data_IF_938712817219
#
_entry.id   IF_938712817219
#
_cell.length_a   1.000
_cell.length_b   1.000
_cell.length_c   1.000
_cell.angle_alpha   90.00
_cell.angle_beta   90.00
_cell.angle_gamma   90.00
#
_symmetry.space_group_name_H-M   'P 1'
#
loop_
_entity.id
_entity.type
_entity.pdbx_description
1 polymer ?
#
# COMPACT_ATOMS: atom_id res chain seq x y z
N UNK A 1 -9.65 -18.85 10.97
CA UNK A 1 -9.99 -17.68 12.28
C UNK A 1 -9.55 -16.36 11.93
N UNK A 2 -9.95 -15.52 11.73
CA UNK A 2 -9.50 -14.26 11.86
C UNK A 2 -8.74 -13.96 13.30
N UNK A 3 -7.71 -13.14 13.96
CA UNK A 3 -6.94 -12.77 15.01
C UNK A 3 -7.23 -11.61 15.43
N UNK A 4 -8.36 -11.11 16.22
CA UNK A 4 -8.53 -9.50 16.38
C UNK A 4 -7.17 -9.02 17.07
N UNK A 5 -6.71 -7.63 17.05
CA UNK A 5 -6.23 -7.17 18.39
C UNK A 5 -5.96 -7.47 19.20
N UNK A 6 -7.05 -7.13 20.20
CA UNK A 6 -7.38 -7.60 21.55
C UNK A 6 -7.06 -9.10 21.98
N UNK A 7 -7.23 -10.11 21.24
CA UNK A 7 -6.66 -11.34 21.32
C UNK A 7 -5.38 -11.68 21.29
N UNK A 8 -4.39 -10.85 20.14
CA UNK A 8 -3.07 -11.02 20.14
C UNK A 8 -2.39 -9.66 21.50
N UNK A 9 -2.51 -9.20 21.95
CA UNK A 9 -2.22 -8.52 22.84
C UNK A 9 -2.43 -9.39 24.41
N UNK A 10 -3.71 -9.92 24.56
CA UNK A 10 -3.73 -10.63 25.55
C UNK A 10 -3.39 -12.14 25.74
N UNK A 11 -2.73 -12.64 24.47
CA UNK A 11 -1.83 -13.31 24.47
C UNK A 11 -0.66 -13.18 24.49
N UNK A 12 0.06 -12.00 24.55
CA UNK A 12 1.30 -11.51 25.23
C UNK A 12 0.91 -11.41 26.24
N UNK A 13 -0.04 -10.94 27.00
CA UNK A 13 -0.20 -10.63 28.36
C UNK A 13 -0.12 -12.02 29.25
N UNK A 14 -0.81 -12.92 28.93
CA UNK A 14 -0.80 -14.18 29.35
C UNK A 14 0.43 -14.87 29.37
N UNK A 15 1.47 -14.59 28.39
CA UNK A 15 2.97 -15.11 28.01
C UNK A 15 3.77 -14.58 29.36
N UNK A 16 3.33 -13.63 29.60
CA UNK A 16 4.13 -12.39 30.65
C UNK A 16 3.38 -12.32 31.94
N UNK A 17 2.77 -13.12 32.07
CA UNK A 17 2.03 -13.88 33.76
C UNK A 17 1.07 -12.57 33.86
N UNK A 18 0.43 -11.62 33.19
CA UNK A 18 -0.13 -9.90 33.64
C UNK A 18 -1.34 -11.09 33.00
N UNK A 19 -2.57 -9.86 33.81
CA UNK A 19 -4.21 -10.18 33.81
C UNK A 19 -4.40 -10.00 32.17
N UNK A 20 -5.37 -10.25 31.45
CA UNK A 20 -6.26 -10.43 30.80
C UNK A 20 -7.09 -9.46 30.45
N UNK A 21 -7.15 -8.16 29.48
CA UNK A 21 -8.07 -6.87 29.12
C UNK A 21 -9.18 -6.87 28.20
N UNK A 22 -10.04 -6.38 28.80
CA UNK A 22 -10.97 -5.69 28.03
C UNK A 22 -10.97 -4.83 26.31
N UNK A 23 -9.89 -4.15 27.07
CA UNK A 23 -9.72 -2.93 26.27
C UNK A 23 -8.20 -2.76 26.81
N UNK A 24 -7.72 -2.09 25.32
CA UNK A 24 -6.17 -2.10 24.93
C UNK A 24 -5.81 -0.86 25.69
N UNK A 25 -7.09 0.21 25.55
CA UNK A 25 -7.01 1.36 26.36
C UNK A 25 -7.17 1.10 27.87
N UNK A 26 -7.48 0.19 28.50
CA UNK A 26 -7.29 -0.19 29.93
C UNK A 26 -6.21 0.88 30.79
N UNK A 27 -4.93 0.24 30.18
CA UNK A 27 -3.83 0.41 31.05
C UNK A 27 -2.72 0.69 30.26
N UNK A 28 -1.71 1.89 30.87
CA UNK A 28 -0.54 2.37 30.43
C UNK A 28 0.42 0.80 29.25
N UNK A 29 0.10 -0.32 30.45
CA UNK A 29 1.13 -1.45 29.85
C UNK A 29 0.63 -1.79 28.69
N UNK A 30 -0.71 -1.97 29.08
CA UNK A 30 -1.26 -3.11 27.71
C UNK A 30 -1.40 -1.48 26.53
N UNK A 31 -0.83 -0.72 26.30
CA UNK A 31 -0.89 0.09 25.41
C UNK A 31 0.26 -0.17 24.55
N UNK A 32 1.42 0.12 25.94
CA UNK A 32 2.66 -0.48 25.44
C UNK A 32 2.31 -1.56 24.51
N UNK A 33 1.98 -3.02 24.92
CA UNK A 33 1.91 -3.90 24.58
C UNK A 33 1.20 -3.66 22.97
N UNK A 34 0.20 -2.93 22.75
CA UNK A 34 -0.36 -2.80 21.56
C UNK A 34 0.62 -2.65 20.39
N UNK A 35 1.22 -1.16 20.72
CA UNK A 35 2.92 -0.78 20.51
C UNK A 35 3.23 -1.97 19.39
N UNK A 36 3.85 -2.44 20.19
CA UNK A 36 4.77 -3.76 19.73
C UNK A 36 4.54 -4.60 19.17
N UNK A 37 2.81 -5.14 19.32
CA UNK A 37 2.10 -6.26 18.11
C UNK A 37 2.26 -4.67 17.48
N UNK A 38 2.02 -3.84 17.34
CA UNK A 38 1.69 -3.20 15.42
C UNK A 38 3.50 -3.19 14.89
N UNK A 39 4.34 -3.09 16.33
CA UNK A 39 6.04 -3.05 15.15
C UNK A 39 6.66 -4.71 14.66
N UNK A 40 6.11 -5.13 15.74
CA UNK A 40 5.70 -6.91 14.96
C UNK A 40 5.42 -7.04 13.39
N UNK A 41 4.40 -6.76 13.60
CA UNK A 41 2.96 -6.80 12.42
C UNK A 41 3.98 -6.39 11.11
N UNK A 42 4.42 -4.47 11.66
CA UNK A 42 5.09 -4.23 10.35
C UNK A 42 5.89 -4.92 9.93
N UNK A 43 7.19 -5.67 11.15
CA UNK A 43 8.63 -5.79 10.64
C UNK A 43 8.20 -7.38 9.38
N UNK A 44 6.93 -8.35 10.30
CA UNK A 44 6.23 -9.54 9.23
C UNK A 44 5.85 -8.77 7.96
N UNK A 45 5.50 -7.98 7.96
CA UNK A 45 4.88 -7.53 6.57
C UNK A 45 5.61 -6.74 5.33
N UNK A 46 6.89 -6.10 6.21
CA UNK A 46 8.05 -5.94 4.96
C UNK A 46 8.63 -7.12 4.93
N UNK A 47 8.79 -8.31 5.53
CA UNK A 47 9.73 -9.24 5.53
C UNK A 47 9.96 -9.80 3.89
N UNK A 48 8.65 -10.06 3.68
CA UNK A 48 7.93 -10.49 2.49
C UNK A 48 6.87 -9.80 1.29
N UNK A 49 6.93 -10.34 0.58
CA UNK A 49 5.56 -9.52 -0.49
C UNK A 49 4.55 -10.50 -0.41
N UNK A 50 3.86 -10.64 0.53
CA UNK A 50 2.32 -11.69 0.80
C UNK A 50 1.30 -11.68 -0.01
N UNK A 51 0.63 -12.73 -0.78
CA UNK A 51 -0.19 -12.93 -1.52
C UNK A 51 -1.22 -12.07 -0.85
N UNK A 52 -1.51 -12.14 0.56
CA UNK A 52 -2.86 -11.76 1.29
C UNK A 52 -2.63 -10.01 1.38
N UNK A 53 -1.41 -9.73 1.12
CA UNK A 53 -1.76 -8.00 0.95
C UNK A 53 -1.83 -7.49 -0.88
N UNK A 54 -1.82 -8.19 -1.53
CA UNK A 54 -1.66 -7.75 -2.90
C UNK A 54 -3.29 -7.22 -3.40
N UNK A 55 -3.36 -6.42 -4.05
CA UNK A 55 -4.37 -5.38 -4.14
C UNK A 55 -4.17 -4.75 -5.61
N UNK A 56 -5.40 -4.61 -6.56
CA UNK A 56 -5.70 -4.23 -8.04
C UNK A 56 -6.22 -2.94 -7.87
N UNK A 57 -5.71 -1.70 -8.25
CA UNK A 57 -6.23 -0.12 -8.63
C UNK A 57 -6.04 -0.03 -9.92
N UNK A 58 -7.41 0.84 -10.32
CA UNK A 58 -7.65 0.77 -11.60
C UNK A 58 -7.55 2.47 -11.69
N UNK A 59 -6.62 2.99 -12.60
CA UNK A 59 -7.23 4.71 -12.45
C UNK A 59 -7.45 4.47 -14.20
N UNK A 60 -8.44 5.61 -13.72
CA UNK A 60 -9.13 6.20 -15.51
C UNK A 60 -8.68 7.14 -15.76
N UNK A 61 -7.47 7.85 -16.83
CA UNK A 61 -7.13 8.96 -16.94
C UNK A 61 -8.13 9.96 -18.20
N UNK A 62 -7.73 11.43 -18.24
CA UNK A 62 -8.36 12.08 -18.59
C UNK A 62 -7.19 12.54 -19.84
N UNK A 63 -8.08 13.52 -21.33
CA UNK A 63 -6.99 13.83 -21.62
C UNK A 63 -6.99 15.12 -21.45
N UNK A 64 -5.34 15.93 -21.81
CA UNK A 64 -4.45 16.72 -21.07
C UNK A 64 -4.30 16.60 -19.71
N UNK A 65 -4.46 15.46 -18.96
CA UNK A 65 -3.91 15.25 -17.43
C UNK A 65 -3.01 14.39 -17.03
N UNK A 66 -1.98 14.24 -16.35
CA UNK A 66 -0.40 13.89 -16.25
C UNK A 66 -0.59 12.92 -15.26
N UNK A 67 -1.41 13.78 -14.29
CA UNK A 67 -0.55 13.53 -12.98
C UNK A 67 -2.15 12.53 -12.42
N UNK A 68 -1.92 11.66 -11.56
CA UNK A 68 -3.08 11.06 -10.60
C UNK A 68 -2.69 9.95 -9.52
N UNK A 69 -3.62 10.18 -8.47
CA UNK A 69 -3.16 9.24 -7.37
C UNK A 69 -3.68 7.97 -7.80
N UNK A 70 -2.82 7.03 -7.07
CA UNK A 70 -3.77 5.55 -6.90
C UNK A 70 -4.09 5.29 -5.38
N UNK A 71 -5.69 6.04 -5.80
CA UNK A 71 -6.48 5.80 -4.82
C UNK A 71 -6.60 4.60 -3.76
N UNK A 72 -6.21 4.63 -2.76
CA UNK A 72 -5.79 3.72 -1.23
C UNK A 72 -4.40 2.60 -1.49
N UNK A 73 -3.29 3.14 -2.11
CA UNK A 73 -2.22 2.72 -2.18
C UNK A 73 -1.84 3.31 -0.94
N UNK A 74 -1.89 3.72 -0.10
CA UNK A 74 -1.53 4.49 1.33
C UNK A 74 0.19 5.04 0.84
N UNK A 75 0.86 5.39 2.01
CA UNK A 75 2.14 6.01 1.43
C UNK A 75 3.28 5.22 0.41
N UNK A 76 3.39 3.68 1.18
CA UNK A 76 4.68 3.11 0.72
C UNK A 76 4.48 1.79 -0.27
N UNK A 77 3.13 2.03 -1.46
CA UNK A 77 2.98 0.93 -1.92
C UNK A 77 4.06 -0.14 -2.70
N UNK A 78 4.18 -0.83 -2.22
CA UNK A 78 4.92 -1.91 -3.45
C UNK A 78 4.12 -1.93 -5.18
N UNK A 79 4.49 -1.51 -6.76
CA UNK A 79 4.09 -1.75 -8.19
C UNK A 79 4.72 -2.87 -8.25
N UNK A 80 4.26 -3.84 -8.56
CA UNK A 80 4.59 -5.44 -8.86
C UNK A 80 4.35 -5.27 -10.50
N UNK A 81 3.16 -4.46 -10.67
CA UNK A 81 3.08 -4.48 -12.45
C UNK A 81 2.37 -3.16 -12.05
N UNK A 82 2.50 -2.18 -13.41
CA UNK A 82 1.51 -1.33 -14.10
C UNK A 82 0.94 -1.91 -15.60
N UNK A 83 -0.17 -1.73 -16.07
CA UNK A 83 -0.89 -2.37 -17.21
C UNK A 83 -2.23 -1.15 -18.01
N UNK A 84 -1.58 -0.92 -19.13
CA UNK A 84 -2.83 0.08 -19.86
C UNK A 84 -3.53 -1.33 -20.35
N UNK A 85 -4.71 -1.22 -19.41
CA UNK A 85 -5.69 -2.81 -20.27
C UNK A 85 -6.63 -1.45 -21.78
N UNK A 86 -6.82 -0.72 -21.56
CA UNK A 86 -7.02 -0.53 -23.14
C UNK A 86 -6.11 -0.38 -24.20
N UNK A 87 -4.79 -0.44 -24.34
CA UNK A 87 -4.20 -0.45 -25.00
C UNK A 87 -3.20 -2.21 -24.66
N UNK A 88 -3.90 -2.90 -23.92
CA UNK A 88 -3.16 -4.02 -23.80
C UNK A 88 -1.86 -4.09 -23.65
N UNK A 89 -0.24 -3.43 -22.96
CA UNK A 89 0.61 -2.92 -23.00
C UNK A 89 0.64 -2.61 -21.75
N UNK A 90 1.96 -3.38 -21.09
CA UNK A 90 2.85 -2.49 -19.83
C UNK A 90 3.30 -1.65 -19.55
N UNK A 91 2.96 -0.62 -18.66
CA UNK A 91 3.74 0.61 -17.99
C UNK A 91 5.05 0.00 -17.83
N UNK A 92 6.29 1.25 -18.36
CA UNK A 92 7.01 0.98 -17.78
C UNK A 92 7.95 2.04 -16.44
N UNK A 93 8.01 1.49 -15.41
CA UNK A 93 8.79 2.69 -14.96
C UNK A 93 10.04 3.63 -15.07
N UNK A 94 10.24 4.95 -14.97
CA UNK A 94 11.42 5.79 -14.88
C UNK A 94 11.52 6.51 -13.89
N UNK A 95 12.32 6.83 -13.94
CA UNK A 95 12.99 7.70 -12.83
C UNK A 95 12.52 8.80 -12.86
N UNK A 96 12.32 9.58 -12.04
CA UNK A 96 11.51 11.15 -11.71
C UNK A 96 13.06 12.56 -12.82
N UNK A 97 13.86 11.87 -12.88
CA UNK A 97 15.01 12.94 -13.46
C UNK A 97 14.63 12.43 -15.22
N UNK A 98 14.57 10.97 -15.34
CA UNK A 98 14.13 11.31 -17.00
C UNK A 98 12.65 11.36 -17.14
N UNK A 99 11.58 11.41 -16.37
CA UNK A 99 10.34 12.16 -16.77
C UNK A 99 10.43 13.66 -16.87
N UNK A 100 11.07 13.94 -16.23
CA UNK A 100 11.50 16.31 -16.48
C UNK A 100 12.22 16.03 -16.99
N UNK A 101 13.18 15.53 -17.92
CA UNK A 101 13.93 15.19 -19.24
C UNK A 101 12.92 15.42 -20.21
N UNK A 102 12.51 14.35 -20.52
CA UNK A 102 10.97 13.58 -21.30
C UNK A 102 10.01 15.29 -21.75
N UNK A 103 9.81 15.85 -20.34
CA UNK A 103 9.00 17.06 -20.42
C UNK A 103 9.85 18.10 -21.12
N UNK A 104 10.25 18.35 -20.38
CA UNK A 104 11.23 19.68 -21.01
C UNK A 104 12.14 19.98 -22.23
N UNK A 105 12.67 18.23 -22.84
CA UNK A 105 13.00 18.78 -23.89
C UNK A 105 12.19 18.88 -25.01
N UNK A 106 10.98 17.97 -24.82
CA UNK A 106 9.52 17.97 -26.23
C UNK A 106 8.41 19.08 -25.80
N UNK A 107 8.00 19.71 -26.72
CA UNK A 107 6.51 19.60 -26.26
C UNK A 107 6.00 18.51 -25.79
N UNK A 108 5.22 18.41 -24.77
CA UNK A 108 5.04 16.75 -24.32
C UNK A 108 3.87 16.11 -24.81
N UNK A 109 4.26 15.11 -25.27
CA UNK A 109 3.55 14.27 -26.39
C UNK A 109 2.31 14.16 -25.92
N UNK A 110 1.17 14.06 -26.67
CA UNK A 110 -0.16 13.63 -25.92
C UNK A 110 -0.47 12.06 -26.86
N UNK A 111 -0.58 11.15 -26.04
CA UNK A 111 -0.75 9.96 -26.47
C UNK A 111 -1.14 9.08 -25.12
N UNK A 112 -1.27 7.55 -25.96
CA UNK A 112 -1.65 6.40 -25.06
C UNK A 112 -0.56 6.40 -23.64
N UNK A 113 -0.64 6.47 -22.53
CA UNK A 113 0.44 6.26 -21.80
C UNK A 113 1.50 4.93 -21.71
N UNK A 114 2.67 4.67 -21.51
CA UNK A 114 3.39 3.69 -21.71
C UNK A 114 4.45 3.69 -20.48
N UNK A 115 4.45 4.94 -20.13
CA UNK A 115 5.39 5.18 -18.72
C UNK A 115 4.97 6.00 -17.68
N UNK A 116 5.54 5.37 -16.79
CA UNK A 116 4.87 6.23 -15.41
C UNK A 116 6.04 6.53 -14.61
N UNK A 117 6.03 7.43 -13.25
CA UNK A 117 7.02 7.60 -12.69
C UNK A 117 6.13 8.49 -10.96
N UNK A 118 7.01 7.94 -10.01
CA UNK A 118 6.43 8.09 -9.06
C UNK A 118 6.56 9.67 -8.58
N UNK A 119 5.57 10.50 -7.52
CA UNK A 119 5.49 12.04 -7.76
C UNK A 119 4.90 11.97 -6.77
N UNK A 120 5.73 12.02 -5.80
CA UNK A 120 5.26 12.16 -4.41
C UNK A 120 3.81 11.54 -3.74
N UNK A 121 2.88 11.98 -2.97
CA UNK A 121 2.28 11.51 -2.05
C UNK A 121 0.85 12.77 -2.41
N UNK A 122 -0.53 12.25 -1.95
CA UNK A 122 -1.60 13.36 -2.33
C UNK A 122 -1.82 13.74 -0.69
N UNK A 123 -2.93 14.58 -0.58
CA UNK A 123 -3.53 14.96 0.82
C UNK A 123 -4.09 14.08 1.55
N UNK A 124 -4.56 12.97 1.08
CA UNK A 124 -5.14 11.82 1.59
C UNK A 124 -3.45 10.33 1.98
N UNK A 125 -2.78 10.47 1.50
CA UNK A 125 -1.14 9.80 1.75
C UNK A 125 -1.13 8.87 0.73
N UNK A 126 -2.24 8.91 -0.33
CA UNK A 126 -2.19 7.93 -1.74
C UNK A 126 -0.88 8.61 -2.28
N UNK A 127 -0.56 7.26 -2.80
CA UNK A 127 1.05 7.79 -3.97
C UNK A 127 0.19 8.18 -5.15
N UNK A 128 1.21 9.19 -5.87
CA UNK A 128 0.77 10.12 -7.05
C UNK A 128 2.07 9.52 -8.09
N UNK A 129 1.61 9.30 -9.11
CA UNK A 129 1.97 9.19 -10.36
C UNK A 129 1.82 9.82 -11.18
N UNK A 130 3.22 10.53 -12.32
CA UNK A 130 3.02 11.15 -13.26
C UNK A 130 3.25 10.14 -14.63
N UNK A 131 2.73 10.04 -15.59
CA UNK A 131 2.33 9.40 -16.84
C UNK A 131 3.16 10.14 -17.77
N UNK A 132 3.28 9.43 -18.48
CA UNK A 132 4.32 9.79 -20.29
C UNK A 132 3.67 8.71 -21.32
N UNK A 133 3.43 9.30 -22.61
CA UNK A 133 2.89 9.92 -22.72
C UNK A 133 1.74 10.85 -22.01
N UNK A 134 1.77 12.46 -22.07
CA UNK A 134 0.01 12.83 -21.34
C UNK A 134 -1.03 12.02 -22.48
N UNK A 135 -1.76 11.60 -21.34
CA UNK A 135 -2.93 11.38 -21.97
C UNK A 135 -3.40 11.90 -22.86
N UNK A 136 -4.60 11.29 -24.11
CA UNK A 136 -4.87 12.17 -25.29
C UNK A 136 -6.48 11.84 -24.87
N UNK A 137 -6.50 10.92 -24.10
CA UNK A 137 -7.91 10.47 -23.67
C UNK A 137 -8.51 9.16 -22.69
N UNK A 138 -9.10 8.71 -22.83
CA UNK A 138 -9.65 7.74 -21.18
C UNK A 138 -9.08 6.79 -21.60
N UNK A 139 -8.23 6.25 -20.58
CA UNK A 139 -7.48 4.98 -20.63
C UNK A 139 -7.85 4.26 -19.12
N UNK A 140 -7.62 3.10 -19.14
CA UNK A 140 -8.04 2.12 -17.78
C UNK A 140 -6.32 1.85 -17.47
N UNK A 141 -6.08 2.38 -16.60
CA UNK A 141 -4.67 1.70 -15.92
C UNK A 141 -4.88 0.87 -14.70
N UNK A 142 -4.44 -0.77 -15.14
CA UNK A 142 -4.49 -1.04 -13.85
C UNK A 142 -3.17 -1.36 -13.34
N UNK A 143 -3.26 -1.17 -11.90
CA UNK A 143 -1.83 -1.42 -10.83
C UNK A 143 -2.02 -2.53 -9.99
N UNK A 144 -0.95 -3.76 -9.96
CA UNK A 144 -1.32 -4.42 -9.06
C UNK A 144 0.10 -4.28 -7.95
N UNK A 145 -0.39 -3.92 -6.90
CA UNK A 145 0.10 -3.46 -5.53
C UNK A 145 0.54 -4.53 -4.56
N UNK A 146 1.19 -4.72 -3.84
CA UNK A 146 1.03 -4.61 -2.26
C UNK A 146 1.00 -4.00 -1.47
N UNK A 147 -0.27 -3.55 -0.99
CA UNK A 147 -0.35 -2.48 0.25
C UNK A 147 0.09 -2.98 1.76
N UNK A 148 0.52 -2.20 2.48
CA UNK A 148 0.70 -2.31 4.11
C UNK A 148 -0.73 -1.90 4.63
N UNK A 149 -1.65 -2.68 5.45
CA UNK A 149 -2.46 -1.92 5.93
C UNK A 149 -1.79 -1.35 7.25
N UNK A 150 -2.72 -0.45 7.46
CA UNK A 150 -2.63 0.66 8.75
C UNK A 150 -2.51 0.00 10.07
N UNK A 151 -2.01 0.51 10.90
CA UNK A 151 -1.53 0.05 12.39
C UNK A 151 -2.70 -0.25 13.05
N UNK A 152 -3.24 -1.38 13.79
CA UNK A 152 -4.30 -1.49 14.60
C UNK A 152 -4.43 -0.93 15.52
N UNK A 153 -5.41 -0.27 15.64
CA UNK A 153 -6.06 0.52 16.70
C UNK A 153 -7.57 0.19 17.61
N UNK A 154 -8.16 -0.13 17.02
CA UNK A 154 -9.51 -1.10 17.49
C UNK A 154 -9.48 -2.12 18.16
N UNK A 155 -9.88 -2.81 18.93
CA UNK A 155 -10.29 -3.78 19.66
C UNK A 155 -10.16 -4.72 18.80
N UNK A 156 -10.94 -4.57 17.62
CA UNK A 156 -11.81 -6.03 16.85
C UNK A 156 -11.03 -5.52 15.22
N UNK A 157 -10.06 -4.78 15.42
CA UNK A 157 -9.21 -4.88 14.11
C UNK A 157 -8.50 -6.19 14.29
N UNK A 158 -8.18 -6.55 12.52
CA UNK A 158 -7.56 -8.07 12.35
C UNK A 158 -6.57 -7.44 11.67
N UNK A 159 -5.88 -8.70 11.30
CA UNK A 159 -4.78 -8.93 11.45
C UNK A 159 -5.08 -9.16 9.95
N UNK A 160 -4.24 -8.84 8.40
CA UNK A 160 -4.61 -9.47 7.03
C UNK A 160 -3.55 -10.60 7.00
N UNK A 161 -2.37 -11.06 7.10
CA UNK A 161 -1.53 -11.96 6.97
C UNK A 161 -2.82 -12.98 7.87
N UNK A 162 -2.84 -14.07 7.44
CA UNK A 162 -3.59 -15.16 7.96
C UNK A 162 -2.01 -15.76 9.14
N UNK A 163 -2.65 -15.34 10.35
CA UNK A 163 -1.88 -16.41 11.52
C UNK A 163 -1.15 -17.50 10.85
N UNK A 164 -0.24 -18.21 9.91
CA UNK A 164 0.22 -19.47 10.09
C UNK A 164 1.14 -19.11 11.28
N UNK A 165 1.12 -20.22 11.69
CA UNK A 165 1.97 -20.68 13.30
C UNK A 165 3.13 -20.77 12.57
N UNK A 166 3.65 -19.87 13.16
CA UNK A 166 5.78 -20.18 13.01
C UNK A 166 6.14 -20.57 13.88
N UNK A 167 5.59 -21.89 14.43
CA UNK A 167 5.80 -22.18 15.81
C UNK A 167 6.52 -23.94 15.31
N UNK A 168 6.63 -23.90 13.89
CA UNK A 168 7.47 -24.97 13.58
C UNK A 168 8.63 -24.71 12.29
N UNK A 169 9.95 -24.00 12.85
CA UNK A 169 10.68 -24.57 12.16
C UNK A 169 11.90 -24.35 13.75
#
# INVERSE_FOLDING_TARGET
>A
MSTTYLTIVNHVLRRMREDEITNIADTTYSKMVGDFVNDAKKEVQNAHDWSALRSVVTVSTSSGTSEYSITGSKEDPKIISAINDTQNLFLTYQTPVWMDNAYFNTDAPSGAPDTYTFNGIDSNGDVKIKLYPTPDATYSLRFNLVIRPADLSANTDEVTIPYLPIVHQ
#
